data_IF_293430342223
#
_entry.id   IF_293430342223
#
_cell.length_a   1.000
_cell.length_b   1.000
_cell.length_c   1.000
_cell.angle_alpha   90.00
_cell.angle_beta   90.00
_cell.angle_gamma   90.00
#
_symmetry.space_group_name_H-M   'P 1'
#
loop_
_entity.id
_entity.type
_entity.pdbx_description
1 polymer ?
#
# COMPACT_ATOMS: atom_id res chain seq x y z
N UNK A 1 0.01 7.76 1.51
CA UNK A 1 -0.96 6.91 1.53
C UNK A 1 -1.18 6.92 3.24
N UNK A 2 -2.76 6.57 3.53
CA UNK A 2 -2.84 6.56 4.93
C UNK A 2 -3.23 5.51 5.79
N UNK A 3 -2.47 5.15 6.69
CA UNK A 3 -1.95 3.90 7.37
C UNK A 3 -3.61 3.27 7.94
N UNK A 4 -3.41 1.66 7.96
CA UNK A 4 -4.69 1.26 8.75
C UNK A 4 -4.31 0.56 9.18
N UNK A 5 -5.02 0.13 10.11
CA UNK A 5 -5.09 -0.13 11.41
C UNK A 5 -6.19 -1.36 11.56
N UNK A 6 -6.04 -2.51 11.80
CA UNK A 6 -6.64 -3.89 11.83
C UNK A 6 -5.99 -4.33 13.17
N UNK A 7 -7.25 -4.72 13.63
CA UNK A 7 -7.87 -5.40 15.00
C UNK A 7 -6.94 -6.99 15.04
N UNK A 8 -6.37 -7.44 16.25
CA UNK A 8 -5.98 -8.37 16.53
C UNK A 8 -6.52 -9.19 17.63
N UNK A 9 -6.80 -10.37 17.44
CA UNK A 9 -7.25 -11.06 18.68
C UNK A 9 -6.08 -12.34 19.06
N UNK A 10 -5.63 -11.94 20.77
CA UNK A 10 -5.11 -13.11 21.65
C UNK A 10 -5.47 -13.64 22.07
N UNK A 11 -5.43 -15.24 21.85
CA UNK A 11 -6.11 -16.39 22.90
C UNK A 11 -5.26 -17.14 23.33
N UNK A 12 -5.47 -17.73 24.15
CA UNK A 12 -4.90 -18.74 25.00
C UNK A 12 -5.21 -20.01 24.28
N UNK A 13 -3.99 -20.84 23.58
CA UNK A 13 -3.91 -21.92 22.88
C UNK A 13 -3.56 -23.37 24.30
N UNK A 14 -3.37 -24.43 23.36
CA UNK A 14 -3.30 -25.85 24.25
C UNK A 14 -1.92 -25.44 25.11
N UNK A 15 -1.49 -26.02 26.43
CA UNK A 15 -0.55 -25.94 26.81
C UNK A 15 0.53 -24.34 27.40
N UNK A 16 -0.80 -23.32 27.44
CA UNK A 16 -0.63 -22.19 27.72
C UNK A 16 0.26 -21.40 26.26
N UNK A 17 0.42 -21.69 25.22
CA UNK A 17 0.74 -21.43 24.04
C UNK A 17 -0.18 -19.74 24.30
N UNK A 18 0.69 -19.03 23.73
CA UNK A 18 -0.43 -17.78 22.90
C UNK A 18 -0.35 -17.83 21.56
N UNK A 19 -1.51 -17.51 21.07
CA UNK A 19 -1.82 -17.31 19.39
C UNK A 19 -2.30 -15.99 19.30
N UNK A 20 -1.99 -15.76 18.08
CA UNK A 20 -2.71 -14.41 17.60
C UNK A 20 -2.86 -14.48 16.24
N UNK A 21 -4.52 -13.86 15.85
CA UNK A 21 -5.10 -13.69 14.39
C UNK A 21 -5.71 -12.57 14.30
N UNK A 22 -5.66 -12.52 13.08
CA UNK A 22 -6.18 -10.98 12.12
C UNK A 22 -7.63 -11.84 11.67
N UNK A 23 -8.91 -11.08 12.20
CA UNK A 23 -10.31 -11.24 11.65
C UNK A 23 -10.14 -11.15 9.92
N UNK A 24 -9.72 -10.05 10.15
CA UNK A 24 -9.40 -9.68 7.74
C UNK A 24 -8.55 -10.09 7.41
N UNK A 25 -7.38 -10.87 7.82
CA UNK A 25 -6.72 -11.47 6.94
C UNK A 25 -6.46 -13.27 7.48
N UNK A 26 -7.41 -14.22 6.77
CA UNK A 26 -7.50 -15.37 6.79
C UNK A 26 -6.19 -15.77 6.62
N UNK A 27 -5.54 -17.10 7.79
CA UNK A 27 -4.91 -17.64 7.53
C UNK A 27 -3.32 -17.02 8.03
N UNK A 28 -3.85 -15.24 8.39
CA UNK A 28 -2.85 -14.85 8.84
C UNK A 28 -2.76 -15.18 10.80
N UNK A 29 -1.41 -15.87 10.95
CA UNK A 29 -1.74 -16.19 12.36
C UNK A 29 -0.33 -16.22 12.65
N UNK A 30 0.32 -16.01 14.22
CA UNK A 30 1.60 -15.99 14.57
C UNK A 30 1.41 -16.75 15.98
N UNK A 31 2.07 -17.29 16.51
CA UNK A 31 2.56 -17.82 17.86
C UNK A 31 3.54 -17.38 18.65
N UNK A 32 3.35 -17.33 20.02
CA UNK A 32 4.36 -16.73 20.81
C UNK A 32 4.64 -17.57 22.00
N UNK A 33 5.54 -17.67 22.99
CA UNK A 33 5.59 -18.30 24.75
C UNK A 33 5.59 -17.00 25.37
N UNK A 34 5.52 -15.89 25.18
CA UNK A 34 4.89 -14.95 25.75
C UNK A 34 3.73 -13.38 24.84
N UNK A 35 3.62 -12.76 25.56
CA UNK A 35 2.31 -12.05 25.01
C UNK A 35 2.96 -11.07 24.06
N UNK A 36 4.33 -10.49 24.57
CA UNK A 36 5.24 -9.81 23.78
C UNK A 36 6.06 -10.37 22.49
N UNK A 37 5.81 -11.70 22.53
CA UNK A 37 6.38 -12.11 21.34
C UNK A 37 5.47 -12.56 20.40
N UNK A 38 4.01 -12.97 20.88
CA UNK A 38 2.97 -13.48 19.92
C UNK A 38 2.80 -12.16 18.95
N UNK A 39 2.50 -11.02 19.96
CA UNK A 39 2.41 -9.59 19.52
C UNK A 39 3.40 -9.41 18.26
N UNK A 40 4.91 -9.44 18.64
CA UNK A 40 5.58 -8.80 17.47
C UNK A 40 5.53 -10.08 16.33
N UNK A 41 5.32 -11.29 16.50
CA UNK A 41 5.28 -11.56 15.55
C UNK A 41 4.02 -11.52 14.48
N UNK A 42 2.96 -11.33 15.43
CA UNK A 42 1.74 -10.98 14.57
C UNK A 42 1.91 -9.66 13.74
N UNK A 43 2.38 -8.54 14.07
CA UNK A 43 3.14 -7.44 13.21
C UNK A 43 3.30 -7.65 12.35
N UNK A 44 4.53 -9.29 12.29
CA UNK A 44 5.67 -9.06 11.16
C UNK A 44 4.67 -10.35 10.21
N UNK A 45 4.10 -10.77 10.71
CA UNK A 45 2.51 -11.63 9.81
C UNK A 45 1.71 -11.09 8.92
N UNK A 46 1.05 -10.29 9.70
CA UNK A 46 0.63 -8.77 9.09
C UNK A 46 1.12 -8.17 7.38
N UNK A 47 2.06 -7.87 8.04
CA UNK A 47 3.06 -7.23 6.99
C UNK A 47 3.26 -8.27 5.89
N UNK A 48 3.47 -8.94 5.79
CA UNK A 48 3.82 -9.92 4.76
C UNK A 48 2.30 -10.39 4.58
N UNK A 49 0.95 -10.54 5.00
CA UNK A 49 0.05 -10.58 4.54
C UNK A 49 -0.59 -9.83 3.83
N UNK A 50 -0.09 -8.39 3.91
CA UNK A 50 -0.25 -7.35 3.24
C UNK A 50 0.56 -7.33 1.78
N UNK A 51 1.63 -7.49 2.19
CA UNK A 51 2.03 -7.44 0.74
C UNK A 51 1.85 -8.40 -0.20
N UNK A 52 1.52 -9.51 0.64
CA UNK A 52 0.67 -10.81 -0.53
C UNK A 52 -0.20 -10.75 -1.46
N UNK A 53 -0.84 -9.61 -0.79
CA UNK A 53 -2.19 -9.53 -0.93
C UNK A 53 -1.87 -8.43 -2.26
N UNK A 54 -1.36 -7.52 -1.97
CA UNK A 54 -0.80 -6.70 -3.08
C UNK A 54 -0.26 -6.91 -4.32
N UNK A 55 0.69 -8.07 -3.87
CA UNK A 55 1.54 -8.87 -5.26
C UNK A 55 0.30 -9.30 -5.76
N UNK A 56 -0.88 -10.44 -5.17
CA UNK A 56 -2.33 -10.44 -6.28
C UNK A 56 -2.97 -9.50 -6.88
N UNK A 57 -2.23 -7.72 -6.37
CA UNK A 57 -3.28 -6.85 -6.87
C UNK A 57 -4.54 -7.28 -6.19
N UNK A 58 -4.83 -7.92 -4.86
CA UNK A 58 -5.98 -7.99 -4.39
C UNK A 58 -6.13 -6.23 -3.32
N UNK A 59 -7.37 -5.86 -3.40
CA UNK A 59 -7.16 -4.64 -2.71
C UNK A 59 -7.38 -5.02 -1.18
N UNK A 60 -6.72 -4.30 -0.14
CA UNK A 60 -6.78 -4.63 1.00
C UNK A 60 -8.60 -4.58 2.27
N UNK A 61 -8.81 -5.46 2.83
CA UNK A 61 -9.65 -5.35 3.78
C UNK A 61 -10.48 -4.22 3.85
N UNK A 62 -11.31 -4.22 4.48
CA UNK A 62 -11.76 -2.65 5.34
C UNK A 62 -11.68 -3.21 6.98
N UNK A 63 -11.23 -2.86 7.53
CA UNK A 63 -11.19 -3.20 9.06
C UNK A 63 -12.03 -3.32 9.64
N UNK A 64 -12.22 -4.75 10.43
CA UNK A 64 -13.37 -5.20 11.15
C UNK A 64 -13.51 -4.55 12.36
N UNK A 65 -14.80 -3.72 13.07
CA UNK A 65 -14.79 -3.02 14.06
C UNK A 65 -14.80 -4.69 15.49
N UNK A 66 -13.95 -4.52 16.36
CA UNK A 66 -13.54 -4.78 17.83
C UNK A 66 -14.98 -5.91 18.27
N UNK A 67 -15.81 -4.50 18.06
CA UNK A 67 -17.72 -5.58 18.38
C UNK A 67 -17.93 -6.90 17.56
N UNK A 68 -17.64 -6.45 16.57
CA UNK A 68 -17.57 -7.45 15.42
C UNK A 68 -17.34 -8.38 14.82
N UNK A 69 -16.13 -8.62 15.79
CA UNK A 69 -15.31 -10.39 15.28
C UNK A 69 -16.12 -11.16 15.76
N UNK A 70 -16.21 -12.29 15.04
CA UNK A 70 -16.84 -13.67 15.37
C UNK A 70 -15.84 -14.72 15.94
N UNK A 71 -15.48 -14.85 17.03
CA UNK A 71 -14.92 -15.80 18.28
C UNK A 71 -15.35 -17.25 17.26
N UNK A 72 -14.60 -17.75 16.98
CA UNK A 72 -14.47 -19.67 17.52
C UNK A 72 -14.69 -19.95 18.39
N UNK A 73 -16.04 -21.14 18.46
CA UNK A 73 -16.16 -22.23 19.92
C UNK A 73 -15.21 -22.05 20.63
N UNK A 74 -15.30 -21.89 21.79
CA UNK A 74 -14.33 -22.18 22.57
C UNK A 74 -12.73 -21.43 22.53
N UNK A 75 -13.16 -20.16 22.02
CA UNK A 75 -11.78 -19.03 22.33
C UNK A 75 -11.64 -18.83 23.59
N UNK A 76 -9.96 -18.53 24.30
CA UNK A 76 -9.99 -17.99 25.11
C UNK A 76 -8.65 -17.08 24.87
N UNK A 77 -9.91 -16.07 24.83
CA UNK A 77 -9.22 -14.34 24.22
C UNK A 77 -9.01 -13.89 25.71
N UNK A 78 -7.70 -13.80 25.10
CA UNK A 78 -6.84 -12.86 26.20
C UNK A 78 -6.44 -11.20 25.68
N UNK A 79 -6.77 -11.13 25.11
CA UNK A 79 -6.62 -9.57 24.82
C UNK A 79 -7.04 -8.87 23.37
N UNK A 80 -7.55 -7.94 23.05
CA UNK A 80 -7.30 -7.93 21.64
C UNK A 80 -6.40 -6.69 21.25
N UNK A 81 -6.13 -6.29 20.04
CA UNK A 81 -4.83 -5.50 20.18
C UNK A 81 -5.26 -5.04 18.56
N UNK A 82 -4.56 -4.02 18.42
CA UNK A 82 -4.34 -3.28 16.93
C UNK A 82 -3.14 -2.73 16.32
N UNK A 83 -3.14 -3.59 15.29
CA UNK A 83 -2.13 -3.28 14.37
C UNK A 83 -2.26 -2.14 13.27
N UNK A 84 -1.17 -1.11 12.91
CA UNK A 84 -1.19 -0.54 12.06
C UNK A 84 0.17 -0.82 11.02
N UNK A 85 -0.47 -0.88 9.69
CA UNK A 85 -0.04 -1.48 8.36
C UNK A 85 0.17 0.11 7.34
N UNK A 86 0.93 0.27 6.67
CA UNK A 86 1.46 1.16 5.46
C UNK A 86 0.77 0.57 4.49
N UNK A 87 -0.36 0.69 3.54
CA UNK A 87 -0.29 -0.29 2.52
C UNK A 87 0.64 -0.12 1.72
N UNK A 88 0.86 -1.00 1.18
CA UNK A 88 1.73 -1.00 -0.05
C UNK A 88 1.51 -0.41 -1.32
N UNK A 89 2.12 0.84 -1.47
CA UNK A 89 2.20 2.10 -2.64
C UNK A 89 2.56 1.49 -3.75
N UNK A 90 1.74 0.91 -4.79
CA UNK A 90 2.16 0.18 -6.38
C UNK A 90 2.55 1.17 -7.18
N UNK A 91 3.95 0.72 -7.64
CA UNK A 91 5.04 1.60 -8.47
C UNK A 91 4.08 1.49 -9.91
N UNK A 92 3.79 3.04 -10.45
CA UNK A 92 3.40 3.34 -11.91
C UNK A 92 4.28 3.53 -12.80
N UNK A 93 4.36 3.10 -14.09
CA UNK A 93 4.85 3.23 -14.81
C UNK A 93 4.91 4.59 -15.20
N UNK A 94 5.60 6.01 -15.64
CA UNK A 94 5.60 7.10 -15.85
C UNK A 94 6.40 7.75 -16.99
N UNK A 95 5.85 8.05 -18.17
CA UNK A 95 7.10 8.55 -19.04
C UNK A 95 7.20 9.67 -19.35
N UNK A 96 8.24 10.26 -19.10
CA UNK A 96 8.66 11.54 -19.59
C UNK A 96 9.59 12.12 -20.38
N UNK A 97 9.45 12.82 -20.85
CA UNK A 97 10.09 13.78 -21.67
C UNK A 97 11.35 14.56 -21.32
N UNK A 98 12.57 14.37 -21.18
CA UNK A 98 13.95 15.38 -20.94
C UNK A 98 14.26 15.58 -21.86
N UNK A 99 15.23 16.49 -21.86
CA UNK A 99 16.22 16.60 -22.48
C UNK A 99 17.47 15.98 -22.33
N UNK A 100 17.79 15.74 -23.68
CA UNK A 100 18.95 14.15 -23.69
C UNK A 100 20.25 14.78 -22.70
N UNK A 101 20.98 16.21 -22.49
CA UNK A 101 21.83 16.75 -21.88
C UNK A 101 21.37 16.67 -20.35
N UNK A 102 20.56 16.47 -19.74
CA UNK A 102 19.32 16.89 -18.68
C UNK A 102 19.58 15.31 -18.27
N UNK A 103 19.16 14.33 -19.14
CA UNK A 103 19.30 12.73 -18.87
C UNK A 103 20.64 12.08 -18.90
N UNK A 104 21.47 12.75 -19.37
CA UNK A 104 23.21 12.32 -19.40
C UNK A 104 23.65 12.77 -17.82
N UNK A 105 22.84 14.43 -17.43
CA UNK A 105 23.58 14.19 -15.79
C UNK A 105 23.16 13.30 -14.45
N UNK A 106 21.59 13.25 -15.07
CA UNK A 106 21.09 12.77 -14.19
C UNK A 106 22.03 10.71 -14.23
N UNK A 107 22.24 10.66 -15.11
CA UNK A 107 22.70 9.29 -15.15
C UNK A 107 24.12 9.55 -14.66
N UNK A 108 24.91 10.25 -14.52
CA UNK A 108 25.99 10.10 -14.25
C UNK A 108 25.99 10.29 -12.89
N UNK A 109 25.29 11.23 -11.99
CA UNK A 109 24.98 11.60 -10.89
C UNK A 109 24.24 10.07 -10.18
N UNK A 110 23.02 9.61 -10.85
CA UNK A 110 22.49 8.53 -10.28
C UNK A 110 23.89 7.47 -9.93
N UNK A 111 24.39 7.26 -11.04
CA UNK A 111 25.68 6.60 -11.18
C UNK A 111 26.67 6.58 -9.96
N UNK A 112 27.55 7.55 -9.82
CA UNK A 112 27.81 8.18 -8.49
C UNK A 112 27.53 8.15 -7.14
N UNK A 113 25.94 8.26 -6.97
CA UNK A 113 25.10 7.95 -5.75
C UNK A 113 25.19 6.40 -5.66
N UNK A 114 25.32 5.25 -6.68
CA UNK A 114 24.84 3.89 -6.20
C UNK A 114 23.24 3.72 -6.74
N UNK A 115 22.52 4.74 -7.98
CA UNK A 115 21.48 4.50 -7.57
C UNK A 115 21.21 4.12 -9.48
N UNK A 116 20.17 3.41 -9.83
CA UNK A 116 19.87 3.08 -11.07
C UNK A 116 18.49 4.57 -11.52
N UNK A 117 18.64 4.77 -12.51
CA UNK A 117 17.71 5.88 -12.84
C UNK A 117 16.52 6.39 -12.31
N UNK A 118 15.64 5.25 -12.46
CA UNK A 118 14.61 5.45 -12.04
C UNK A 118 14.23 5.43 -10.67
N UNK A 119 15.27 4.98 -9.64
CA UNK A 119 15.72 5.31 -8.08
C UNK A 119 15.74 6.51 -8.05
N UNK A 120 16.67 7.45 -8.88
CA UNK A 120 17.14 8.83 -9.09
C UNK A 120 16.17 9.78 -8.78
N UNK A 121 15.01 9.55 -10.28
CA UNK A 121 14.12 10.16 -10.15
C UNK A 121 12.95 10.12 -9.12
N UNK A 122 12.80 9.07 -8.50
CA UNK A 122 11.73 8.94 -7.42
C UNK A 122 12.03 9.73 -6.34
N UNK A 123 13.86 9.88 -5.92
CA UNK A 123 14.19 10.15 -4.64
C UNK A 123 14.24 11.89 -5.07
N UNK A 124 14.80 12.48 -6.16
CA UNK A 124 14.62 14.20 -6.39
C UNK A 124 13.09 14.20 -6.44
N UNK A 125 12.21 13.59 -6.80
CA UNK A 125 10.47 14.13 -6.77
C UNK A 125 10.31 14.12 -5.12
N UNK A 126 10.57 13.30 -4.15
CA UNK A 126 10.63 13.21 -3.08
C UNK A 126 11.07 14.22 -2.51
N UNK A 127 12.32 14.78 -2.97
CA UNK A 127 12.37 16.03 -2.32
C UNK A 127 12.02 16.84 -2.68
N UNK A 128 11.41 17.50 -3.61
CA UNK A 128 10.97 18.41 -4.55
C UNK A 128 9.83 18.42 -4.18
N UNK A 129 9.00 17.57 -3.63
CA UNK A 129 7.51 17.96 -3.03
C UNK A 129 7.70 18.23 -1.43
N UNK A 130 8.62 17.67 -0.75
CA UNK A 130 9.44 18.23 0.43
C UNK A 130 9.50 19.74 0.35
N UNK A 131 10.46 20.28 -0.75
CA UNK A 131 10.92 21.51 -0.79
C UNK A 131 10.66 22.31 -1.41
N UNK A 132 9.96 22.61 -2.49
CA UNK A 132 9.69 23.37 -3.88
C UNK A 132 8.28 23.53 -3.49
N UNK A 133 8.17 24.94 -2.71
CA UNK A 133 6.54 25.35 -2.43
C UNK A 133 5.81 26.13 -3.65
N UNK A 134 7.13 26.43 -4.84
CA UNK A 134 6.53 26.86 -6.27
C UNK A 134 7.42 27.03 -7.37
N UNK A 135 7.30 26.07 -8.51
CA UNK A 135 8.40 26.16 -9.47
C UNK A 135 8.73 27.59 -9.70
N UNK A 136 9.99 27.76 -10.20
CA UNK A 136 10.81 28.93 -10.69
C UNK A 136 9.18 29.09 -11.94
N UNK A 137 9.82 30.65 -11.69
CA UNK A 137 8.47 31.60 -13.00
C UNK A 137 9.18 31.35 -14.56
N UNK A 138 10.52 30.89 -14.73
CA UNK A 138 11.07 30.51 -15.77
C UNK A 138 11.53 29.39 -16.18
N UNK A 139 10.88 28.58 -15.39
CA UNK A 139 10.70 26.72 -15.71
C UNK A 139 9.85 26.52 -16.95
N UNK A 140 10.57 26.74 -18.01
CA UNK A 140 10.03 26.18 -19.43
C UNK A 140 9.92 24.65 -19.28
N UNK A 141 9.21 23.97 -19.14
CA UNK A 141 9.32 22.17 -19.04
C UNK A 141 8.93 22.42 -20.56
N UNK A 142 9.37 21.30 -21.29
CA UNK A 142 8.54 20.76 -22.40
C UNK A 142 7.34 21.07 -22.73
N UNK A 143 6.82 21.57 -23.60
CA UNK A 143 5.26 22.04 -23.88
C UNK A 143 4.63 20.65 -23.60
N UNK A 144 4.28 19.52 -22.78
CA UNK A 144 3.26 18.87 -22.89
C UNK A 144 1.88 19.17 -23.49
N UNK A 145 1.52 18.74 -24.58
CA UNK A 145 -0.07 18.51 -24.70
C UNK A 145 -0.40 17.93 -23.24
N UNK A 146 -0.69 18.23 -22.33
CA UNK A 146 -1.61 18.38 -21.30
C UNK A 146 -2.64 17.32 -21.96
N UNK A 147 -2.78 15.98 -22.19
CA UNK A 147 -3.55 14.93 -22.56
C UNK A 147 -4.69 15.20 -21.31
N UNK A 148 -6.01 15.92 -21.37
CA UNK A 148 -7.01 15.63 -20.26
C UNK A 148 -7.33 14.43 -20.60
N UNK A 149 -6.70 14.04 -19.44
CA UNK A 149 -7.19 12.17 -19.32
C UNK A 149 -9.02 12.19 -18.70
N UNK A 150 -9.91 11.71 -19.29
CA UNK A 150 -10.67 11.39 -18.79
C UNK A 150 -12.22 11.97 -18.16
N UNK A 151 -12.44 12.51 -19.37
CA UNK A 151 -14.37 12.15 -20.12
C UNK A 151 -15.00 10.87 -20.10
N UNK A 152 -15.05 10.01 -19.38
CA UNK A 152 -15.58 8.42 -19.30
C UNK A 152 -16.97 9.43 -20.70
N UNK A 153 -16.89 8.88 -21.28
CA UNK A 153 -17.89 8.84 -22.91
C UNK A 153 -19.14 8.34 -22.54
N UNK A 154 -20.19 9.03 -21.66
CA UNK A 154 -21.37 7.66 -21.70
C UNK A 154 -21.76 6.63 -22.81
N UNK A 155 -21.86 5.40 -22.37
CA UNK A 155 -21.98 4.23 -23.40
C UNK A 155 -23.04 4.49 -24.52
N UNK A 156 -23.51 4.89 -25.37
CA UNK A 156 -24.11 5.53 -26.59
C UNK A 156 -25.06 3.84 -27.25
N UNK A 157 -24.90 2.84 -26.19
CA UNK A 157 -25.84 1.51 -26.66
C UNK A 157 -26.93 1.17 -25.67
N UNK A 158 -27.40 1.70 -24.99
CA UNK A 158 -29.17 1.91 -24.48
C UNK A 158 -30.17 2.71 -25.33
N UNK A 159 -29.97 2.18 -26.57
CA UNK A 159 -31.42 2.82 -27.22
C UNK A 159 -32.03 1.67 -28.16
N UNK A 160 -31.90 0.57 -27.60
CA UNK A 160 -32.67 -0.25 -29.16
C UNK A 160 -34.24 -0.73 -28.35
N UNK A 161 -35.35 0.25 -28.39
CA UNK A 161 -36.59 -0.30 -28.34
C UNK A 161 -37.18 -1.81 -29.13
N UNK A 162 -37.40 -2.55 -28.90
CA UNK A 162 -37.86 -3.71 -29.84
C UNK A 162 -39.33 -3.45 -30.43
N UNK A 163 -39.32 -4.17 -31.72
CA UNK A 163 -40.29 -3.82 -32.48
C UNK A 163 -41.09 -5.00 -32.67
N UNK A 164 -42.21 -4.66 -32.40
CA UNK A 164 -43.42 -5.50 -32.57
C UNK A 164 -43.55 -6.13 -33.34
#
# INVERSE_FOLDING_TARGET
MKRRLYPAVLERGPRNALGAWFPDFPGCVAGGRSQEEAIERAERALAQAVDGWAEQGRPLPEPTPIERILLPKGSDVVAYFIVGVDPPDPSERVNVYLPKSLIAQIDRRATEIGMSRSSFFGFAATIALDWVPRPPTDFVGPRSKVHKTGAVRPDKRAGRKPVR
#
